data_IF_585066659406
#
_entry.id   IF_585066659406
#
_cell.length_a   1.000
_cell.length_b   1.000
_cell.length_c   1.000
_cell.angle_alpha   90.00
_cell.angle_beta   90.00
_cell.angle_gamma   90.00
#
_symmetry.space_group_name_H-M   'P 1'
#
loop_
_entity.id
_entity.type
_entity.pdbx_description
1 polymer ?
#
# COMPACT_ATOMS: atom_id res chain seq x y z
N UNK A 1 24.11 22.52 13.49
CA UNK A 1 22.67 22.91 13.34
C UNK A 1 22.29 22.51 11.64
N UNK A 2 21.35 21.66 11.22
CA UNK A 2 20.65 21.70 9.87
C UNK A 2 20.35 22.32 9.04
N UNK A 3 20.66 22.85 8.09
CA UNK A 3 19.39 23.84 7.44
C UNK A 3 18.06 23.83 7.43
N UNK A 4 17.32 24.14 7.60
CA UNK A 4 16.09 24.51 7.67
C UNK A 4 15.22 25.37 6.39
N UNK A 5 14.23 24.44 5.46
CA UNK A 5 13.95 25.23 4.38
C UNK A 5 12.61 25.69 4.46
N UNK A 6 12.30 27.27 4.27
CA UNK A 6 10.97 27.54 4.13
C UNK A 6 10.42 27.54 2.52
N UNK A 7 9.57 26.51 2.13
CA UNK A 7 8.94 26.67 0.94
C UNK A 7 7.55 27.72 0.88
N UNK A 8 7.82 28.65 -0.13
CA UNK A 8 6.91 29.69 -0.56
C UNK A 8 6.72 29.32 -1.78
N UNK A 9 5.33 29.57 -2.23
CA UNK A 9 4.72 29.80 -3.83
C UNK A 9 5.12 31.61 -4.23
N UNK A 10 5.69 32.53 -3.27
CA UNK A 10 5.63 34.07 -3.28
C UNK A 10 6.51 34.47 -2.75
N UNK A 11 7.23 35.78 -3.24
CA UNK A 11 9.09 36.39 -2.59
C UNK A 11 8.16 37.08 -1.54
N UNK A 12 7.83 36.81 -0.43
CA UNK A 12 7.50 37.64 0.53
C UNK A 12 8.09 36.85 1.48
N UNK A 13 9.43 38.04 1.69
CA UNK A 13 10.24 38.24 3.01
C UNK A 13 9.78 37.64 4.25
N UNK A 14 9.54 36.84 4.61
CA UNK A 14 9.26 36.29 6.12
C UNK A 14 10.66 35.51 7.05
N UNK A 15 10.79 36.95 7.53
CA UNK A 15 12.10 36.46 8.04
C UNK A 15 12.01 35.23 9.57
N UNK A 16 12.17 34.94 9.53
CA UNK A 16 12.42 33.70 10.58
C UNK A 16 14.28 33.53 10.65
N UNK A 17 14.65 33.66 11.61
CA UNK A 17 15.88 34.21 11.84
C UNK A 17 17.11 32.50 11.75
N UNK A 18 16.13 31.03 11.21
CA UNK A 18 16.62 29.91 11.15
C UNK A 18 15.96 29.24 10.10
N UNK A 19 15.35 30.42 8.86
CA UNK A 19 14.53 29.61 7.91
C UNK A 19 15.61 30.31 6.58
N UNK A 20 15.88 28.76 5.67
CA UNK A 20 16.13 29.36 4.30
C UNK A 20 14.87 29.80 3.42
N UNK A 21 14.76 30.52 2.94
CA UNK A 21 13.43 30.68 1.76
C UNK A 21 14.22 29.78 0.49
N UNK A 22 13.25 28.92 0.08
CA UNK A 22 13.55 28.12 -1.48
C UNK A 22 12.45 28.37 -2.19
N UNK A 23 12.41 28.30 -3.26
CA UNK A 23 11.76 28.56 -4.22
C UNK A 23 11.62 27.12 -4.76
N UNK A 24 9.84 26.75 -5.67
CA UNK A 24 9.46 25.33 -5.55
C UNK A 24 9.78 24.92 -6.83
N UNK A 25 10.92 25.98 -7.52
CA UNK A 25 11.36 25.60 -8.62
C UNK A 25 12.72 24.75 -8.95
N UNK A 26 13.71 25.30 -7.22
CA UNK A 26 14.56 24.70 -7.01
C UNK A 26 14.89 23.73 -5.55
N UNK A 27 13.87 23.06 -5.73
CA UNK A 27 13.36 21.77 -4.73
C UNK A 27 14.71 20.59 -5.31
N UNK A 28 14.79 20.54 -6.57
CA UNK A 28 15.79 19.44 -7.36
C UNK A 28 16.89 19.34 -6.97
N UNK A 29 17.44 20.94 -7.19
CA UNK A 29 18.58 21.63 -6.68
C UNK A 29 19.31 20.78 -5.37
N UNK A 30 18.69 20.93 -4.12
CA UNK A 30 18.52 20.80 -3.41
C UNK A 30 18.81 19.00 -2.93
N UNK A 31 18.94 18.59 -3.90
CA UNK A 31 18.94 16.62 -3.46
C UNK A 31 20.50 16.70 -3.14
N UNK A 32 21.48 17.73 -3.54
CA UNK A 32 23.14 17.61 -3.18
C UNK A 32 23.00 17.96 -1.74
N UNK A 33 22.43 18.35 -1.07
CA UNK A 33 22.70 18.99 0.47
C UNK A 33 23.03 18.14 1.54
N UNK A 34 23.44 17.76 1.89
CA UNK A 34 23.54 16.81 2.69
C UNK A 34 23.37 17.08 4.39
N UNK A 35 23.19 18.45 4.68
CA UNK A 35 23.00 19.54 5.75
C UNK A 35 21.79 19.91 5.95
N UNK A 36 20.69 19.25 4.97
CA UNK A 36 19.37 19.48 5.41
C UNK A 36 18.54 19.08 6.35
N UNK A 37 17.57 19.49 6.95
CA UNK A 37 16.63 19.16 7.96
C UNK A 37 15.42 18.80 7.77
N UNK A 38 14.43 20.02 7.71
CA UNK A 38 13.04 19.26 7.13
C UNK A 38 12.68 20.82 6.27
N UNK A 39 11.36 20.36 6.00
CA UNK A 39 10.62 21.36 4.85
C UNK A 39 9.37 22.18 6.26
N UNK A 40 9.44 23.67 5.82
CA UNK A 40 8.31 24.19 6.49
C UNK A 40 8.16 24.67 5.36
N UNK A 41 6.11 24.59 5.20
CA UNK A 41 5.49 24.86 4.46
C UNK A 41 4.68 26.29 4.79
N UNK A 42 4.76 27.12 4.26
CA UNK A 42 3.76 27.93 4.70
C UNK A 42 2.11 28.37 4.28
N UNK A 43 1.45 27.61 5.34
CA UNK A 43 -0.14 27.19 4.82
C UNK A 43 -1.21 28.77 5.78
N UNK A 44 -0.33 29.93 5.84
CA UNK A 44 -1.35 30.96 6.41
C UNK A 44 -1.94 31.61 5.93
N UNK A 45 -1.72 31.86 4.29
CA UNK A 45 -2.14 32.14 3.79
C UNK A 45 -3.71 31.49 2.24
N UNK A 46 -3.12 30.51 2.44
CA UNK A 46 -3.50 29.29 1.29
C UNK A 46 -3.38 27.87 1.69
N UNK A 47 -3.82 27.37 2.07
CA UNK A 47 -4.04 25.70 1.96
C UNK A 47 -4.03 24.70 1.08
N UNK A 48 -4.88 25.50 0.02
CA UNK A 48 -4.52 24.87 -1.04
C UNK A 48 -3.04 24.63 -1.97
N UNK A 49 -2.83 25.81 -1.68
CA UNK A 49 -1.44 26.15 -2.23
C UNK A 49 -0.16 25.12 -1.41
N UNK A 50 -0.62 25.59 -0.29
CA UNK A 50 0.46 24.15 1.09
C UNK A 50 0.51 22.94 0.44
N UNK A 51 -0.84 22.23 0.28
CA UNK A 51 -0.76 20.99 -0.35
C UNK A 51 -0.13 20.60 -1.22
N UNK A 52 -0.33 21.52 -2.27
CA UNK A 52 0.36 21.27 -3.72
C UNK A 52 1.78 21.30 -3.75
N UNK A 53 2.88 22.59 -2.36
CA UNK A 53 4.00 22.30 -2.50
C UNK A 53 4.38 21.07 -1.37
N UNK A 54 3.20 20.64 -0.90
CA UNK A 54 3.35 19.33 -0.13
C UNK A 54 3.76 17.89 -0.90
N UNK A 55 2.76 18.28 -1.96
CA UNK A 55 2.73 17.42 -3.37
C UNK A 55 4.47 17.13 -3.92
N UNK A 56 4.50 18.25 -4.36
CA UNK A 56 6.27 18.64 -5.40
C UNK A 56 6.98 18.04 -4.50
N UNK A 57 7.23 18.08 -2.59
CA UNK A 57 8.36 17.74 -2.30
C UNK A 57 7.99 15.83 -1.88
N UNK A 58 6.87 15.55 -2.02
CA UNK A 58 6.44 14.35 -1.84
C UNK A 58 6.96 13.34 -3.02
N UNK A 59 6.58 13.58 -4.59
CA UNK A 59 6.00 13.34 -5.68
C UNK A 59 7.93 13.68 -5.45
N UNK A 60 8.98 13.70 -5.78
CA UNK A 60 10.55 14.08 -5.41
C UNK A 60 11.26 12.66 -5.74
N UNK A 61 11.89 12.24 -5.83
CA UNK A 61 12.41 10.90 -6.47
C UNK A 61 13.51 10.86 -5.40
N UNK A 62 14.07 11.80 -4.60
CA UNK A 62 15.24 11.77 -3.89
C UNK A 62 14.90 11.40 -2.76
N UNK A 63 15.69 10.53 -1.88
CA UNK A 63 15.05 10.43 -0.33
C UNK A 63 15.44 11.49 0.26
N UNK A 64 16.28 12.29 0.11
CA UNK A 64 17.04 13.30 0.69
C UNK A 64 15.94 14.31 0.28
N UNK A 65 15.18 14.23 -0.19
CA UNK A 65 13.84 15.44 -0.43
C UNK A 65 12.98 14.69 0.23
N UNK A 66 12.20 13.74 -0.33
CA UNK A 66 11.11 13.33 -0.57
C UNK A 66 10.74 12.56 0.72
N UNK A 67 11.56 12.01 1.68
CA UNK A 67 11.46 11.33 3.35
C UNK A 67 11.99 12.43 4.28
N UNK A 68 12.45 13.80 4.00
CA UNK A 68 12.83 14.56 5.31
C UNK A 68 11.03 14.86 5.45
N UNK A 69 11.27 15.23 7.19
CA UNK A 69 10.04 15.83 7.98
C UNK A 69 9.32 17.42 6.82
N UNK A 70 8.20 17.38 6.58
CA UNK A 70 7.48 18.53 6.48
C UNK A 70 6.38 18.80 7.67
N UNK A 71 6.22 20.04 7.71
CA UNK A 71 5.77 21.00 8.78
C UNK A 71 4.82 22.13 8.04
N UNK A 72 3.91 22.33 8.69
CA UNK A 72 2.80 23.55 7.74
C UNK A 72 3.11 24.68 8.75
N UNK A 73 3.23 25.94 8.78
CA UNK A 73 3.75 26.56 9.09
C UNK A 73 2.05 27.92 9.29
N UNK A 74 1.00 27.30 10.41
CA UNK A 74 -0.58 27.65 10.29
C UNK A 74 -0.56 29.17 11.36
N UNK A 75 -1.82 29.66 11.34
CA UNK A 75 -1.61 31.20 11.81
C UNK A 75 -2.88 30.80 13.46
N UNK A 76 -3.79 29.62 13.29
CA UNK A 76 -4.59 29.32 14.13
C UNK A 76 -5.05 27.74 14.42
N UNK A 77 -5.66 27.42 15.60
CA UNK A 77 -5.62 26.07 15.78
C UNK A 77 -7.11 25.05 15.15
N UNK A 78 -7.97 26.63 14.23
CA UNK A 78 -8.90 25.74 13.87
C UNK A 78 -8.71 25.53 12.19
N UNK A 79 -7.10 25.44 11.93
CA UNK A 79 -6.52 25.16 10.44
C UNK A 79 -5.69 23.68 10.62
N UNK A 80 -5.81 23.49 12.15
CA UNK A 80 -4.50 22.02 12.61
C UNK A 80 -5.26 21.28 12.03
N UNK A 81 -6.38 20.72 12.46
CA UNK A 81 -7.30 19.71 12.20
C UNK A 81 -6.96 18.79 10.73
N UNK A 82 -7.88 20.23 9.59
CA UNK A 82 -7.51 20.26 8.37
C UNK A 82 -6.41 19.76 7.57
N UNK A 83 -4.97 20.49 8.01
CA UNK A 83 -3.73 20.35 7.60
C UNK A 83 -3.42 19.12 8.17
N UNK A 84 -3.49 18.28 9.43
CA UNK A 84 -2.73 17.36 9.81
C UNK A 84 -3.44 16.28 9.01
N UNK A 85 -4.59 16.15 8.54
CA UNK A 85 -5.68 15.20 7.77
C UNK A 85 -4.58 15.08 5.83
N UNK A 86 -3.55 16.34 5.37
CA UNK A 86 -2.99 16.60 4.36
C UNK A 86 -1.61 15.52 4.20
N UNK A 87 -1.08 15.07 5.81
CA UNK A 87 -0.06 14.31 5.16
C UNK A 87 1.77 14.55 5.62
N UNK A 88 1.14 16.32 6.38
CA UNK A 88 2.68 16.15 7.43
C UNK A 88 2.75 15.94 7.90
N UNK A 89 4.21 15.98 8.66
CA UNK A 89 5.02 15.52 10.07
C UNK A 89 4.22 16.07 11.02
N UNK A 90 3.99 17.42 10.94
CA UNK A 90 3.54 18.30 12.30
C UNK A 90 3.09 19.41 11.65
N UNK A 91 2.83 20.32 12.42
CA UNK A 91 2.47 21.82 12.60
C UNK A 91 3.08 22.49 13.64
N UNK A 92 3.77 23.83 12.63
CA UNK A 92 4.31 25.05 13.79
C UNK A 92 2.78 26.03 13.67
N UNK A 93 3.17 27.11 14.72
CA UNK A 93 2.18 28.18 15.09
C UNK A 93 3.23 29.28 14.57
N UNK A 94 2.50 30.38 13.84
CA UNK A 94 2.97 31.37 13.91
C UNK A 94 3.19 32.25 14.94
N UNK A 95 1.95 32.39 15.75
CA UNK A 95 1.73 33.18 17.29
C UNK A 95 2.65 32.49 18.46
N UNK A 96 3.86 31.96 18.01
CA UNK A 96 4.98 31.04 19.22
C UNK A 96 4.17 30.67 20.23
N UNK A 97 2.87 29.97 20.06
CA UNK A 97 3.00 29.76 21.88
C UNK A 97 2.85 28.14 22.07
N UNK A 98 3.87 27.42 21.44
CA UNK A 98 4.00 26.03 22.27
C UNK A 98 5.58 25.48 22.17
N UNK A 99 6.70 26.39 22.79
CA UNK A 99 7.66 25.67 22.67
C UNK A 99 8.32 24.11 23.18
N UNK A 100 7.67 23.72 24.09
CA UNK A 100 7.80 22.23 24.26
C UNK A 100 7.02 21.39 23.12
N UNK A 101 5.81 21.81 22.52
CA UNK A 101 5.71 20.82 21.21
C UNK A 101 6.34 20.82 20.51
N UNK A 102 6.75 22.02 19.90
CA UNK A 102 8.20 22.29 19.22
C UNK A 102 9.26 21.81 19.42
N UNK A 103 9.60 21.58 20.34
CA UNK A 103 11.15 20.98 20.84
C UNK A 103 10.94 19.36 20.14
N UNK A 104 9.68 18.82 21.17
CA UNK A 104 9.60 17.34 20.63
C UNK A 104 9.20 16.73 19.18
N UNK A 105 8.61 18.14 18.55
CA UNK A 105 8.28 17.75 16.88
C UNK A 105 9.68 17.78 16.15
N UNK A 106 10.72 18.52 16.77
CA UNK A 106 11.98 18.68 16.31
C UNK A 106 12.70 17.56 16.49
N UNK A 107 12.77 16.85 17.59
CA UNK A 107 13.58 15.83 18.57
C UNK A 107 13.05 14.61 17.73
N UNK A 108 11.67 14.61 17.39
CA UNK A 108 10.94 13.69 16.08
C UNK A 108 11.84 13.76 14.98
N UNK A 109 12.23 14.68 14.65
CA UNK A 109 12.57 15.23 13.21
C UNK A 109 14.09 14.62 13.05
N UNK A 110 15.22 14.88 13.62
CA UNK A 110 16.48 14.18 13.95
C UNK A 110 16.16 12.97 14.35
N UNK A 111 15.02 12.29 14.58
CA UNK A 111 14.98 10.75 14.67
C UNK A 111 14.80 10.41 13.29
N UNK A 112 14.08 10.66 12.08
CA UNK A 112 14.09 10.85 10.85
C UNK A 112 15.23 10.97 10.21
N UNK A 113 15.81 12.00 10.28
CA UNK A 113 16.84 12.80 9.88
C UNK A 113 18.46 11.85 9.41
N UNK A 114 18.37 11.18 10.90
CA UNK A 114 19.15 10.30 11.23
C UNK A 114 19.22 8.59 10.61
N UNK A 115 17.84 8.21 9.88
CA UNK A 115 17.12 7.46 9.69
C UNK A 115 18.03 7.45 7.76
N UNK A 116 17.41 8.71 7.49
CA UNK A 116 17.56 9.50 5.72
C UNK A 116 18.85 9.28 5.54
N UNK A 117 19.67 9.00 6.84
CA UNK A 117 21.56 9.93 6.71
C UNK A 117 21.87 8.47 6.56
N UNK A 118 21.36 7.58 7.23
CA UNK A 118 21.75 6.34 7.13
C UNK A 118 21.52 4.93 5.98
N UNK A 119 21.06 5.17 4.80
CA UNK A 119 20.35 4.90 3.68
C UNK A 119 21.77 5.04 2.56
N UNK A 120 22.22 3.67 2.41
CA UNK A 120 23.26 3.16 1.04
C UNK A 120 23.00 4.68 0.35
N UNK A 121 24.31 4.80 -0.47
CA UNK A 121 24.36 5.64 -1.52
C UNK A 121 23.91 5.45 -2.83
N UNK A 122 23.93 4.39 -2.95
CA UNK A 122 22.71 3.92 -4.36
C UNK A 122 21.57 4.35 -3.90
N UNK A 123 20.85 4.29 -2.67
CA UNK A 123 19.47 4.66 -3.33
C UNK A 123 19.03 6.12 -2.36
N UNK A 124 20.33 7.24 -2.61
CA UNK A 124 20.11 8.34 -2.03
C UNK A 124 20.14 9.01 -3.24
N UNK A 125 20.40 8.87 -4.52
CA UNK A 125 20.10 9.41 -5.88
C UNK A 125 18.97 9.18 -6.86
N UNK A 126 18.20 8.22 -6.56
CA UNK A 126 17.28 8.27 -7.18
C UNK A 126 16.22 6.78 -6.50
N UNK A 127 14.92 6.76 -6.20
CA UNK A 127 13.80 5.90 -5.81
C UNK A 127 12.76 6.07 -6.35
N UNK A 128 12.36 5.58 -7.30
CA UNK A 128 11.36 5.26 -8.52
C UNK A 128 10.79 4.28 -8.04
N UNK A 129 11.01 3.26 -6.86
CA UNK A 129 10.08 2.17 -6.41
C UNK A 129 8.90 2.30 -5.63
N UNK A 130 7.49 2.65 -5.88
CA UNK A 130 6.61 3.16 -5.30
C UNK A 130 6.39 2.16 -3.69
N UNK A 131 6.54 0.79 -4.04
CA UNK A 131 6.58 -0.18 -2.67
C UNK A 131 8.07 0.37 -1.71
N UNK A 132 9.06 0.68 -2.51
CA UNK A 132 10.11 0.71 -1.24
C UNK A 132 10.15 2.67 -0.92
N UNK A 133 9.30 3.22 -1.43
CA UNK A 133 9.08 4.80 -1.18
C UNK A 133 8.05 4.72 -0.14
N UNK A 134 6.75 4.16 -0.38
CA UNK A 134 5.91 3.90 0.85
C UNK A 134 6.68 3.11 2.10
N UNK A 135 7.58 2.06 2.12
CA UNK A 135 7.94 1.20 3.15
C UNK A 135 9.08 2.22 3.97
N UNK A 136 9.79 2.64 3.74
CA UNK A 136 10.83 4.41 3.38
C UNK A 136 10.07 5.41 4.42
N UNK A 137 8.97 5.37 3.99
CA UNK A 137 8.28 6.23 4.52
C UNK A 137 7.46 5.91 5.97
N UNK A 138 6.86 5.23 6.11
CA UNK A 138 6.49 3.72 7.25
C UNK A 138 7.65 4.03 8.32
N UNK A 139 8.73 3.41 7.55
CA UNK A 139 10.33 3.19 8.40
C UNK A 139 10.61 4.30 9.25
N UNK A 140 10.65 4.97 8.16
CA UNK A 140 11.06 6.30 8.97
C UNK A 140 11.01 7.06 9.56
N UNK A 141 9.42 7.29 10.05
CA UNK A 141 8.54 7.61 11.01
C UNK A 141 8.70 6.78 12.40
N UNK A 142 8.97 5.37 11.80
CA UNK A 142 8.92 4.77 13.21
C UNK A 142 7.72 4.52 14.13
N UNK A 143 6.37 4.99 13.00
CA UNK A 143 5.47 5.44 14.01
C UNK A 143 4.34 4.63 13.45
N UNK A 144 3.24 4.35 14.41
CA UNK A 144 1.50 4.18 13.33
C UNK A 144 1.30 4.82 12.47
N UNK A 145 0.81 4.23 11.69
CA UNK A 145 0.31 4.72 10.07
C UNK A 145 -0.98 4.47 10.23
N UNK A 146 -1.96 4.99 10.96
CA UNK A 146 -3.32 5.31 11.15
C UNK A 146 -4.31 5.73 10.20
N UNK A 147 -5.20 5.17 9.13
CA UNK A 147 -6.39 5.86 8.67
C UNK A 147 -7.37 6.39 9.06
N UNK A 148 -7.71 7.62 8.43
CA UNK A 148 -8.54 8.36 9.13
C UNK A 148 -9.73 8.65 7.78
N UNK A 149 -11.08 8.29 8.44
CA UNK A 149 -12.49 8.51 7.66
C UNK A 149 -12.32 9.84 7.06
N UNK A 150 -12.74 9.93 5.68
CA UNK A 150 -12.96 11.17 4.76
C UNK A 150 -14.21 11.20 3.56
N UNK A 151 -14.53 11.72 3.32
CA UNK A 151 -15.50 11.80 2.21
C UNK A 151 -14.52 12.15 1.06
N UNK A 152 -13.66 12.89 0.89
CA UNK A 152 -12.96 13.40 -0.39
C UNK A 152 -12.07 11.94 -0.62
N UNK A 153 -12.20 10.83 -0.07
CA UNK A 153 -11.63 9.20 -0.83
C UNK A 153 -12.78 8.47 -1.23
N UNK A 154 -12.80 8.45 -2.54
CA UNK A 154 -13.78 6.90 -2.08
C UNK A 154 -13.61 5.60 -1.91
N UNK A 155 -12.31 5.56 -1.34
CA UNK A 155 -12.61 4.44 -0.43
C UNK A 155 -13.16 4.56 0.67
N UNK A 156 -13.50 6.38 1.43
CA UNK A 156 -14.27 6.48 2.63
C UNK A 156 -12.71 6.60 3.62
N UNK A 157 -11.46 6.42 3.74
CA UNK A 157 -10.35 5.92 4.18
C UNK A 157 -9.42 6.76 3.46
N UNK A 158 -8.15 7.64 4.19
CA UNK A 158 -7.01 7.78 3.90
C UNK A 158 -6.12 7.43 4.79
N UNK A 159 -4.82 7.31 4.46
CA UNK A 159 -3.71 7.53 5.33
C UNK A 159 -2.84 8.81 5.21
N UNK A 160 -3.26 9.58 5.80
CA UNK A 160 -2.51 10.77 5.24
C UNK A 160 -0.88 11.00 4.97
N UNK A 161 -0.05 10.66 5.84
CA UNK A 161 1.24 10.38 5.40
C UNK A 161 2.14 10.22 4.09
N UNK A 162 1.05 8.66 3.75
CA UNK A 162 0.90 8.23 2.33
C UNK A 162 -0.14 8.60 0.99
N UNK A 163 -0.91 9.40 1.59
CA UNK A 163 -1.69 9.77 0.47
C UNK A 163 -0.43 11.18 -0.61
N UNK A 164 0.39 11.96 -0.66
CA UNK A 164 1.08 12.72 -1.21
C UNK A 164 2.13 11.48 -2.01
N UNK A 165 2.80 10.54 -1.42
CA UNK A 165 3.51 9.37 -2.11
C UNK A 165 2.52 8.61 -3.50
N UNK A 166 1.33 8.04 -2.97
CA UNK A 166 0.67 7.01 -3.27
C UNK A 166 -1.07 7.32 -3.51
N UNK A 167 -1.01 8.13 -4.45
CA UNK A 167 -2.61 7.99 -5.00
C UNK A 167 -3.86 7.08 -4.21
N UNK A 168 -4.43 7.36 -3.18
CA UNK A 168 -5.33 6.26 -2.94
C UNK A 168 -6.18 5.92 -3.31
N UNK A 169 -6.98 6.68 -4.42
CA UNK A 169 -8.00 6.85 -5.21
C UNK A 169 -8.10 5.62 -6.19
N UNK A 170 -6.85 4.41 -5.92
CA UNK A 170 -6.96 3.55 -6.61
C UNK A 170 -6.81 2.12 -6.14
N UNK A 171 -7.88 1.35 -6.21
CA UNK A 171 -7.78 -0.14 -5.46
C UNK A 171 -6.18 -0.84 -4.92
N UNK A 172 -5.00 -0.18 -6.26
CA UNK A 172 -4.02 -0.83 -6.13
C UNK A 172 -3.49 -0.68 -4.85
N UNK A 173 -3.97 0.80 -4.17
CA UNK A 173 -3.38 1.12 -3.15
C UNK A 173 -3.41 0.13 -1.96
N UNK A 174 -4.47 -0.48 -2.12
CA UNK A 174 -4.47 -1.03 -1.03
C UNK A 174 -4.31 -2.59 -0.97
N UNK A 175 -3.79 -3.16 -2.39
CA UNK A 175 -3.29 -4.48 -2.49
C UNK A 175 -1.58 -3.96 -2.18
N UNK A 176 -0.98 -2.71 -2.55
CA UNK A 176 0.43 -2.52 -2.05
C UNK A 176 -0.06 -2.68 -0.48
N UNK A 177 -0.60 -2.22 0.43
CA UNK A 177 -0.46 -2.25 1.62
C UNK A 177 -0.28 -4.16 2.31
N UNK A 178 -1.49 -4.59 1.78
CA UNK A 178 -1.72 -5.97 1.61
C UNK A 178 -0.60 -7.03 1.09
N UNK A 179 -0.28 -6.46 0.43
CA UNK A 179 1.29 -7.17 0.21
C UNK A 179 2.72 -7.08 0.98
N UNK A 180 2.64 -5.48 1.07
CA UNK A 180 4.11 -5.12 2.59
C UNK A 180 3.70 -6.07 3.78
N UNK A 181 1.97 -6.31 4.40
CA UNK A 181 1.76 -6.84 5.17
C UNK A 181 1.98 -8.36 4.72
N UNK A 182 1.46 -9.15 4.13
CA UNK A 182 1.92 -10.36 3.63
C UNK A 182 2.98 -10.92 3.38
N UNK A 183 4.46 -10.40 3.21
CA UNK A 183 5.66 -10.34 3.31
C UNK A 183 6.28 -9.74 4.75
N UNK A 184 5.46 -9.63 5.27
CA UNK A 184 5.81 -9.48 7.17
C UNK A 184 6.71 -7.74 7.14
N UNK A 185 6.60 -6.89 6.10
CA UNK A 185 7.51 -5.74 6.03
C UNK A 185 6.50 -4.42 7.17
N UNK A 186 5.39 -5.02 6.92
CA UNK A 186 4.99 -4.05 8.27
C UNK A 186 3.44 -4.98 8.97
N UNK A 187 3.00 -4.74 9.83
CA UNK A 187 1.95 -5.27 10.51
C UNK A 187 0.93 -4.12 10.72
N UNK A 188 -0.54 -4.79 10.42
CA UNK A 188 -1.48 -4.55 10.18
C UNK A 188 -2.30 -4.42 12.08
N UNK A 189 -2.65 -3.65 12.40
CA UNK A 189 -3.91 -3.55 13.15
C UNK A 189 -5.28 -3.16 13.16
N UNK A 190 -6.71 -3.81 13.13
CA UNK A 190 -7.70 -3.77 12.83
C UNK A 190 -7.85 -2.65 13.42
N UNK A 191 -9.13 -1.37 12.87
CA UNK A 191 -9.72 -0.34 13.11
C UNK A 191 -10.92 -0.26 12.85
N UNK A 192 -11.14 -1.14 11.42
CA UNK A 192 -12.85 -1.29 10.84
C UNK A 192 -12.63 -2.00 9.62
N UNK A 193 -14.11 -2.37 9.50
CA UNK A 193 -15.01 -3.28 8.57
C UNK A 193 -15.46 -2.40 7.65
N UNK A 194 -14.77 -2.65 5.93
CA UNK A 194 -15.66 -1.91 5.06
C UNK A 194 -16.14 -2.13 4.02
N UNK A 195 -17.64 -2.07 3.36
CA UNK A 195 -17.40 -2.85 1.99
C UNK A 195 -17.30 -2.05 1.27
N UNK A 196 -17.25 -2.12 0.01
CA UNK A 196 -16.84 -2.12 -1.69
C UNK A 196 -17.39 -1.71 -2.30
N UNK A 197 -18.13 -1.21 -3.42
CA UNK A 197 -18.63 -1.30 -4.75
C UNK A 197 -17.46 -2.40 -5.43
N UNK A 198 -18.11 -3.19 -5.94
CA UNK A 198 -17.47 -4.46 -6.17
C UNK A 198 -16.77 -3.88 -8.25
N UNK A 199 -17.82 -2.53 -8.39
CA UNK A 199 -17.68 -2.54 -10.07
C UNK A 199 -16.38 -0.71 -9.46
N UNK A 200 -16.59 -0.03 -8.97
CA UNK A 200 -15.23 0.90 -8.66
C UNK A 200 -15.03 1.35 -7.33
N UNK A 201 -14.96 0.14 -6.45
CA UNK A 201 -14.54 0.15 -5.39
C UNK A 201 -14.63 1.19 -4.20
N UNK A 202 -15.54 1.93 -4.83
CA UNK A 202 -16.60 3.44 -3.48
C UNK A 202 -16.80 2.22 -2.72
N UNK A 203 -16.29 2.91 -1.07
CA UNK A 203 -17.46 2.86 0.09
C UNK A 203 -18.30 3.31 0.08
N UNK A 204 -18.62 4.10 -0.59
CA UNK A 204 -19.92 4.96 -0.60
C UNK A 204 -21.29 3.83 -0.92
N UNK A 205 -21.89 3.49 -0.41
CA UNK A 205 -22.41 2.18 -0.50
C UNK A 205 -24.02 2.46 0.17
N UNK A 206 -25.21 2.56 -0.45
CA UNK A 206 -26.65 2.88 0.15
C UNK A 206 -27.01 1.55 0.25
N UNK A 207 -27.55 1.05 1.59
CA UNK A 207 -28.19 -0.15 2.20
C UNK A 207 -29.39 0.01 1.97
N UNK A 208 -30.48 -0.74 1.23
CA UNK A 208 -31.87 -0.34 0.72
C UNK A 208 -32.73 -1.49 0.88
N UNK A 209 -33.47 -1.49 1.98
CA UNK A 209 -34.92 -2.50 2.42
C UNK A 209 -35.62 -2.58 0.80
N UNK A 210 -36.24 -3.73 0.67
CA UNK A 210 -36.94 -3.02 -0.68
C UNK A 210 -38.51 -4.57 -0.60
N UNK A 211 -39.41 -4.34 -1.04
CA UNK A 211 -40.20 -5.51 -1.50
C UNK A 211 -39.52 -6.81 -1.69
N UNK A 212 -39.70 -8.20 -1.23
CA UNK A 212 -39.45 -8.79 -1.64
C UNK A 212 -39.73 -9.59 -3.14
N UNK A 213 -41.33 -9.03 -3.52
CA UNK A 213 -41.61 -9.48 -4.35
C UNK A 213 -41.80 -8.84 -6.09
N UNK A 214 -42.19 -7.43 -5.57
CA UNK A 214 -41.93 -6.11 -6.28
C UNK A 214 -40.98 -5.30 -6.46
N UNK A 215 -39.85 -5.45 -5.24
CA UNK A 215 -38.75 -4.80 -5.68
C UNK A 215 -38.39 -3.01 -5.13
N UNK A 216 -39.80 -2.92 -4.85
CA UNK A 216 -40.17 -1.30 -4.57
C UNK A 216 -39.88 -1.08 -3.33
N UNK A 217 -38.81 -0.10 -3.14
CA UNK A 217 -38.46 0.68 -2.32
C UNK A 217 -39.59 1.27 -0.95
N UNK A 218 -40.92 1.64 -1.49
CA UNK A 218 -41.36 1.90 -1.20
C UNK A 218 -42.15 1.41 -0.03
N UNK A 219 -41.69 1.40 0.82
CA UNK A 219 -42.18 0.13 2.22
C UNK A 219 -42.67 1.02 3.86
N UNK A 220 -43.94 0.88 3.66
CA UNK A 220 -43.98 1.16 5.61
C UNK A 220 -43.56 -0.03 6.36
N UNK A 221 -43.40 0.11 7.68
CA UNK A 221 -43.65 -0.87 8.51
C UNK A 221 -43.91 -0.47 9.69
N UNK A 222 -45.03 -1.41 10.39
CA UNK A 222 -45.42 -1.31 11.50
C UNK A 222 -45.04 -2.50 12.48
N UNK A 223 -45.27 -2.05 13.64
CA UNK A 223 -44.72 -3.32 14.97
C UNK A 223 -46.43 -3.84 15.25
N UNK A 224 -46.17 -5.09 15.11
CA UNK A 224 -46.56 -6.33 15.55
C UNK A 224 -47.13 -6.71 16.89
N UNK A 225 -48.57 -6.36 17.50
CA UNK A 225 -48.65 -6.63 19.07
C UNK A 225 -49.24 -8.01 19.22
N UNK A 226 -48.96 -9.36 19.97
CA UNK A 226 -49.53 -9.72 20.48
C UNK A 226 -49.88 -9.97 21.72
N UNK A 227 -51.28 -9.77 21.98
CA UNK A 227 -51.95 -10.01 23.21
C UNK A 227 -51.64 -11.54 23.92
N UNK A 228 -51.02 -11.50 25.20
CA UNK A 228 -50.93 -12.95 25.82
C UNK A 228 -52.46 -13.14 26.69
N UNK A 229 -53.37 -12.13 27.19
CA UNK A 229 -54.45 -12.94 27.21
C UNK A 229 -55.58 -13.89 26.04
N UNK A 230 -55.37 -13.18 24.79
CA UNK A 230 -56.24 -14.23 23.77
C UNK A 230 -55.47 -14.75 22.82
N UNK A 231 -54.29 -14.59 22.92
CA UNK A 231 -53.08 -14.86 21.91
C UNK A 231 -53.73 -13.76 20.55
N UNK A 232 -54.42 -13.09 20.39
CA UNK A 232 -54.39 -12.20 19.57
C UNK A 232 -52.86 -11.33 18.80
N UNK A 233 -52.86 -11.80 17.61
CA UNK A 233 -51.59 -11.14 16.90
C UNK A 233 -51.96 -10.10 15.72
N UNK A 234 -51.82 -9.12 15.77
CA UNK A 234 -51.87 -8.05 14.27
C UNK A 234 -50.79 -6.68 14.66
N UNK A 235 -51.09 -6.09 13.58
CA UNK A 235 -50.69 -4.69 13.39
C UNK A 235 -50.78 -3.74 15.05
N UNK A 236 -49.86 -2.71 14.97
CA UNK A 236 -50.09 -1.97 16.09
C UNK A 236 -51.50 -0.86 15.81
N UNK A 237 -51.40 -0.77 14.23
CA UNK A 237 -52.25 0.18 14.10
C UNK A 237 -53.99 -0.37 13.94
N UNK A 238 -54.16 -2.00 13.63
CA UNK A 238 -55.20 -2.64 14.30
C UNK A 238 -55.68 -2.09 15.76
N UNK A 239 -54.74 -2.45 16.76
CA UNK A 239 -55.15 -1.97 18.09
C UNK A 239 -55.42 -0.89 18.97
N UNK A 240 -54.94 0.54 17.54
CA UNK A 240 -54.75 2.00 17.83
C UNK A 240 -56.61 2.33 18.27
N UNK A 241 -57.41 2.73 18.96
CA UNK A 241 -59.09 3.34 19.16
C UNK A 241 -58.61 4.25 20.09
N UNK A 242 -58.61 5.81 19.38
CA UNK A 242 -59.01 6.93 20.41
C UNK A 242 -57.43 7.22 21.59
N UNK A 243 -56.15 6.82 20.49
CA UNK A 243 -54.80 7.07 21.12
C UNK A 243 -54.76 6.03 22.47
N UNK A 244 -55.62 4.86 22.45
CA UNK A 244 -55.53 3.88 23.63
C UNK A 244 -54.98 2.83 22.59
N UNK A 245 -54.47 1.48 23.54
CA UNK A 245 -54.45 0.39 22.76
C UNK A 245 -55.41 -0.70 23.63
N UNK A 246 -56.55 -0.90 22.01
CA UNK A 246 -57.29 -1.75 22.63
C UNK A 246 -57.34 -3.14 21.66
N UNK A 247 -57.41 -4.22 22.58
CA UNK A 247 -57.36 -5.87 21.24
C UNK A 247 -59.08 -5.91 20.55
N UNK A 248 -58.81 -5.81 19.36
CA UNK A 248 -59.95 -5.89 18.69
C UNK A 248 -60.92 -7.27 18.85
N UNK A 249 -59.79 -8.36 19.34
CA UNK A 249 -60.77 -9.68 19.15
C UNK A 249 -61.82 -9.83 20.59
N UNK A 250 -61.08 -8.94 21.91
CA UNK A 250 -61.96 -9.55 23.34
C UNK A 250 -61.60 -7.92 23.38
N UNK A 251 -61.33 -6.72 22.80
CA UNK A 251 -62.29 -5.47 23.90
C UNK A 251 -61.20 -4.80 25.16
N UNK A 252 -60.29 -5.58 25.01
CA UNK A 252 -59.26 -5.72 26.58
C UNK A 252 -58.15 -4.12 25.93
N UNK A 253 -57.83 -3.21 26.85
CA UNK A 253 -57.14 -2.27 26.81
C UNK A 253 -55.87 -2.76 27.55
N UNK A 254 -54.64 -2.48 26.62
CA UNK A 254 -53.47 -2.62 26.81
C UNK A 254 -52.58 -1.70 27.13
N UNK A 255 -52.25 -1.82 28.52
CA UNK A 255 -51.44 -0.84 29.15
C UNK A 255 -49.89 -1.19 29.46
N UNK A 256 -49.34 -2.18 30.03
CA UNK A 256 -48.52 -2.65 29.89
C UNK A 256 -47.72 -3.85 29.21
N UNK A 257 -46.45 -3.20 28.33
CA UNK A 257 -45.84 -4.21 27.80
C UNK A 257 -44.99 -5.12 28.75
N UNK A 258 -45.16 -6.58 28.35
CA UNK A 258 -44.27 -7.72 29.33
C UNK A 258 -45.59 -7.97 30.30
N UNK A 259 -46.72 -7.49 29.98
CA UNK A 259 -47.66 -7.67 31.07
C UNK A 259 -49.34 -8.11 30.07
N UNK A 260 -49.44 -7.07 29.52
CA UNK A 260 -50.75 -6.92 28.70
C UNK A 260 -50.32 -7.93 27.50
N UNK A 261 -49.62 -7.43 26.54
CA UNK A 261 -48.77 -7.61 25.50
C UNK A 261 -47.19 -7.65 25.11
N UNK A 262 -46.92 -8.16 24.19
CA UNK A 262 -45.41 -8.30 23.50
C UNK A 262 -45.29 -7.54 22.02
N UNK A 263 -43.92 -7.21 21.43
CA UNK A 263 -44.47 -6.67 19.79
C UNK A 263 -43.32 -7.60 19.81
N UNK A 264 -43.45 -8.80 19.08
CA UNK A 264 -42.52 -9.61 18.51
C UNK A 264 -41.52 -9.43 17.66
N UNK A 265 -42.04 -8.45 16.56
CA UNK A 265 -41.37 -8.09 15.60
C UNK A 265 -42.05 -6.96 14.83
N UNK A 266 -41.39 -6.32 13.90
CA UNK A 266 -41.85 -5.69 12.92
C UNK A 266 -42.40 -6.29 11.45
N UNK A 267 -43.70 -5.57 10.88
CA UNK A 267 -44.32 -6.19 9.52
C UNK A 267 -43.95 -5.05 8.56
N UNK A 268 -43.58 -5.13 7.19
CA UNK A 268 -43.65 -3.96 6.29
C UNK A 268 -44.39 -4.60 4.90
N UNK A 269 -45.44 -3.55 4.89
CA UNK A 269 -46.45 -3.44 3.75
C UNK A 269 -45.79 -2.30 2.39
N UNK A 270 -45.64 -3.40 1.36
CA UNK A 270 -45.47 -2.63 -0.15
C UNK A 270 -46.60 -1.74 -0.54
N UNK A 271 -46.48 -0.43 -0.69
CA UNK A 271 -47.38 0.55 -0.77
C UNK A 271 -47.58 0.49 -2.48
N UNK A 272 -46.65 -0.75 -3.02
CA UNK A 272 -46.96 -0.61 -4.54
C UNK A 272 -47.65 -1.96 -5.10
N UNK A 273 -47.57 -2.91 -4.13
CA UNK A 273 -48.06 -4.65 -4.68
C UNK A 273 -49.14 -4.96 -3.56
N UNK A 274 -48.87 -4.38 -2.45
CA UNK A 274 -49.50 -4.60 -1.33
C UNK A 274 -49.16 -5.81 -0.07
N UNK A 275 -48.27 -6.46 -0.48
CA UNK A 275 -47.22 -7.59 0.07
C UNK A 275 -46.92 -7.48 1.29
N UNK A 276 -47.54 -7.34 2.41
CA UNK A 276 -46.90 -8.05 3.69
C UNK A 276 -46.25 -8.74 4.16
N UNK A 277 -44.79 -8.36 4.53
CA UNK A 277 -43.54 -9.30 4.78
C UNK A 277 -42.87 -9.25 6.41
N UNK A 278 -42.35 -9.58 6.85
CA UNK A 278 -41.47 -9.76 7.81
C UNK A 278 -39.87 -9.32 7.42
N UNK A 279 -39.21 -10.13 6.51
CA UNK A 279 -37.85 -9.79 6.10
C UNK A 279 -37.87 -9.10 4.65
N UNK A 280 -37.28 -8.14 4.43
CA UNK A 280 -36.94 -7.32 3.35
C UNK A 280 -35.72 -7.79 2.52
N UNK A 281 -36.02 -7.41 1.09
CA UNK A 281 -35.18 -8.22 0.62
C UNK A 281 -34.38 -6.38 0.62
N UNK A 282 -32.52 -6.72 0.79
CA UNK A 282 -31.79 -5.85 0.98
C UNK A 282 -30.94 -5.53 -0.44
N UNK A 283 -31.23 -4.48 -1.07
CA UNK A 283 -30.36 -4.25 -2.23
C UNK A 283 -29.17 -2.96 -1.25
N UNK A 284 -27.87 -3.13 -2.53
CA UNK A 284 -27.17 -2.12 -2.29
C UNK A 284 -27.25 -0.96 -3.75
N UNK A 285 -27.02 0.01 -3.77
CA UNK A 285 -26.70 0.72 -4.65
C UNK A 285 -25.39 1.40 -4.58
N UNK A 286 -24.09 1.93 -4.99
CA UNK A 286 -22.91 2.87 -5.24
C UNK A 286 -23.68 4.46 -5.52
N UNK A 287 -23.18 5.07 -4.77
CA UNK A 287 -23.62 6.42 -4.89
C UNK A 287 -22.66 6.98 -6.19
N UNK A 288 -21.53 6.43 -6.36
CA UNK A 288 -20.39 6.69 -7.30
C UNK A 288 -20.89 6.28 -8.66
N UNK A 289 -21.07 4.97 -8.89
CA UNK A 289 -21.13 4.67 -10.19
C UNK A 289 -22.81 3.98 -10.39
N UNK A 290 -23.36 4.02 -9.55
CA UNK A 290 -24.71 4.16 -9.68
C UNK A 290 -25.01 2.32 -9.71
N UNK A 291 -23.83 1.29 -9.61
CA UNK A 291 -24.39 -0.19 -9.96
C UNK A 291 -25.34 -0.60 -8.62
N UNK A 292 -26.12 -1.31 -9.09
CA UNK A 292 -27.01 -1.98 -7.98
C UNK A 292 -26.74 -3.36 -7.42
N UNK A 293 -26.32 -4.38 -6.83
CA UNK A 293 -25.95 -5.58 -6.48
C UNK A 293 -26.52 -6.01 -5.10
N UNK A 294 -26.33 -6.83 -4.85
CA UNK A 294 -26.86 -8.10 -3.41
C UNK A 294 -25.42 -7.37 -2.64
N UNK A 295 -26.42 -7.26 -1.00
CA UNK A 295 -25.01 -7.19 -0.36
C UNK A 295 -23.97 -7.80 -0.34
N UNK A 296 -24.27 -9.26 -0.92
CA UNK A 296 -23.25 -10.27 -0.40
C UNK A 296 -22.09 -10.30 -1.99
N UNK A 297 -22.66 -9.21 -2.75
CA UNK A 297 -21.81 -8.78 -4.01
C UNK A 297 -20.76 -7.93 -4.06
N UNK A 298 -20.92 -7.01 -2.94
CA UNK A 298 -19.87 -6.51 -2.73
C UNK A 298 -18.51 -6.80 -1.83
N UNK A 299 -17.40 -6.40 -2.13
CA UNK A 299 -15.75 -6.57 -1.55
C UNK A 299 -15.97 -5.90 0.13
N UNK A 300 -15.72 -6.98 1.05
CA UNK A 300 -15.77 -6.49 2.13
C UNK A 300 -14.04 -6.31 2.26
N UNK A 301 -13.68 -5.54 2.87
CA UNK A 301 -12.27 -5.44 3.37
C UNK A 301 -12.10 -4.83 5.03
N UNK A 302 -11.09 -5.20 5.98
CA UNK A 302 -10.76 -4.84 6.88
C UNK A 302 -9.63 -3.60 7.01
N UNK A 303 -10.02 -2.32 7.46
CA UNK A 303 -9.19 -1.24 7.29
C UNK A 303 -8.00 -1.04 8.48
N UNK A 304 -6.78 -1.20 8.59
CA UNK A 304 -5.97 -1.24 9.61
C UNK A 304 -5.05 -0.59 9.60
N UNK A 305 -4.21 -0.15 10.69
CA UNK A 305 -3.52 0.62 10.67
C UNK A 305 -2.22 -0.45 11.24
N UNK A 306 -1.03 0.95 10.42
CA UNK A 306 0.57 -0.38 10.13
C UNK A 306 1.52 0.17 11.04
N UNK A 307 2.20 -0.30 11.12
CA UNK A 307 3.70 -0.59 11.97
C UNK A 307 4.66 -1.06 11.34
N UNK A 308 6.37 -0.68 10.89
CA UNK A 308 6.88 -1.60 10.62
C UNK A 308 7.49 -2.42 10.96
N UNK A 309 7.59 -3.60 11.03
CA UNK A 309 8.38 -4.55 11.70
C UNK A 309 9.55 -4.74 11.02
N UNK A 310 10.55 -5.38 12.00
CA UNK A 310 11.80 -5.53 12.18
C UNK A 310 12.53 -6.19 10.65
N UNK A 311 11.23 -6.45 9.56
CA UNK A 311 12.24 -7.28 8.72
C UNK A 311 11.96 -6.17 7.94
N UNK A 312 10.76 -5.34 7.70
CA UNK A 312 10.54 -4.17 7.17
C UNK A 312 11.46 -3.04 6.95
N UNK A 313 12.06 -2.89 8.39
CA UNK A 313 13.14 -1.97 8.69
C UNK A 313 14.67 -2.25 8.34
N UNK A 314 14.83 -3.52 8.06
CA UNK A 314 15.55 -3.86 7.65
C UNK A 314 16.00 -4.18 5.59
N UNK A 315 14.74 -4.20 5.23
CA UNK A 315 14.24 -4.26 3.43
C UNK A 315 14.58 -2.62 3.17
N UNK A 316 14.07 -1.78 3.98
CA UNK A 316 13.97 -0.35 3.55
C UNK A 316 15.03 0.03 3.48
N UNK A 317 16.35 -0.19 3.97
CA UNK A 317 17.89 -0.07 4.04
C UNK A 317 18.11 -0.86 2.79
N UNK A 318 18.43 -1.76 3.07
CA UNK A 318 19.17 -2.68 2.00
C UNK A 318 18.30 -2.95 0.25
N UNK A 319 17.15 -2.77 0.36
CA UNK A 319 16.32 -3.26 -0.29
C UNK A 319 15.73 -4.22 -1.13
N UNK A 320 14.91 -4.71 -1.77
CA UNK A 320 14.25 -5.89 -2.25
C UNK A 320 14.57 -7.12 -2.16
N UNK A 321 16.69 -7.01 -2.20
CA UNK A 321 17.56 -8.10 -2.58
C UNK A 321 17.20 -9.14 -1.01
N UNK A 322 16.96 -8.12 -0.21
CA UNK A 322 16.71 -8.53 0.94
C UNK A 322 14.99 -9.64 1.49
N UNK A 323 14.36 -9.46 0.59
CA UNK A 323 12.78 -9.47 0.03
C UNK A 323 13.30 -11.00 -0.45
N UNK A 324 13.99 -11.02 -1.89
CA UNK A 324 13.68 -11.92 -2.70
C UNK A 324 14.51 -12.87 -2.23
N UNK A 325 15.59 -12.91 -1.37
CA UNK A 325 16.37 -13.69 -0.18
C UNK A 325 15.48 -14.27 -0.05
N UNK A 326 14.79 -14.10 0.91
CA UNK A 326 13.84 -14.68 1.72
C UNK A 326 12.59 -15.70 0.72
N UNK A 327 12.06 -15.23 -0.52
CA UNK A 327 11.57 -15.88 -0.93
C UNK A 327 12.05 -16.92 -1.56
N UNK A 328 13.02 -16.78 -2.31
CA UNK A 328 13.91 -17.50 -3.28
C UNK A 328 14.46 -18.61 -2.53
N UNK A 329 15.21 -18.03 -1.29
CA UNK A 329 16.55 -18.79 -0.58
C UNK A 329 15.97 -20.18 0.15
N UNK A 330 14.79 -19.82 0.59
CA UNK A 330 13.83 -21.38 0.74
C UNK A 330 13.80 -22.16 -0.06
N UNK A 331 14.67 -22.22 -1.26
CA UNK A 331 14.18 -23.33 -2.08
C UNK A 331 15.12 -23.38 -3.64
N UNK A 332 15.84 -22.16 -3.55
CA UNK A 332 17.26 -22.24 -4.56
C UNK A 332 18.39 -21.46 -3.65
N UNK A 333 19.54 -22.33 -4.15
CA UNK A 333 20.85 -21.99 -3.93
C UNK A 333 21.20 -20.26 -3.97
N UNK A 334 20.05 -19.44 -3.40
CA UNK A 334 19.89 -17.78 -3.64
C UNK A 334 21.11 -17.01 -2.59
N UNK A 335 21.87 -16.60 -3.20
CA UNK A 335 22.79 -15.88 -1.97
C UNK A 335 22.91 -14.24 -2.33
N UNK A 336 22.59 -13.18 -1.14
CA UNK A 336 23.27 -11.67 -1.27
C UNK A 336 24.46 -11.75 -2.14
N UNK A 337 24.48 -10.51 -2.81
CA UNK A 337 25.53 -10.05 -3.90
C UNK A 337 26.96 -10.09 -3.17
N UNK A 338 27.03 -9.65 -1.67
CA UNK A 338 28.60 -9.83 -0.60
C UNK A 338 28.81 -11.49 -1.05
N UNK A 339 28.05 -12.18 -0.54
CA UNK A 339 28.51 -13.85 -0.59
C UNK A 339 28.50 -14.27 -2.39
N UNK A 340 27.76 -13.92 -2.96
CA UNK A 340 27.70 -13.89 -4.36
C UNK A 340 29.29 -14.09 -4.77
N UNK A 341 29.85 -12.82 -4.90
CA UNK A 341 31.02 -12.11 -5.23
C UNK A 341 31.85 -12.87 -4.88
N UNK A 342 32.01 -13.45 -3.55
CA UNK A 342 32.88 -14.36 -2.96
C UNK A 342 33.47 -15.63 -3.34
N UNK A 343 31.67 -16.42 -3.97
CA UNK A 343 32.29 -17.64 -4.45
C UNK A 343 32.55 -17.46 -5.96
N UNK A 344 31.65 -16.28 -6.75
CA UNK A 344 32.56 -15.75 -8.03
C UNK A 344 34.16 -15.66 -7.78
N UNK A 345 34.80 -15.21 -6.88
CA UNK A 345 36.35 -14.70 -6.39
C UNK A 345 36.96 -16.38 -5.82
N UNK A 346 36.74 -17.42 -5.21
CA UNK A 346 37.01 -18.61 -5.28
C UNK A 346 36.75 -19.37 -6.12
N UNK A 347 35.53 -19.54 -7.10
CA UNK A 347 35.43 -20.36 -8.68
C UNK A 347 36.70 -19.49 -9.50
N UNK A 348 36.81 -18.48 -9.79
CA UNK A 348 38.02 -18.05 -10.50
C UNK A 348 39.43 -18.18 -10.18
N UNK A 349 39.34 -18.35 -8.81
CA UNK A 349 40.93 -18.82 -8.21
C UNK A 349 41.37 -20.63 -8.39
N UNK A 350 39.79 -20.60 -8.03
CA UNK A 350 39.96 -22.29 -9.01
C UNK A 350 39.91 -22.80 -9.77
N UNK A 351 39.59 -22.83 -11.15
CA UNK A 351 40.26 -22.43 -12.64
C UNK A 351 41.06 -21.44 -12.79
N UNK A 352 42.07 -21.00 -12.23
CA UNK A 352 43.66 -20.67 -11.93
C UNK A 352 44.16 -21.91 -12.04
N UNK A 353 43.79 -22.34 -10.78
CA UNK A 353 44.80 -23.18 -10.10
C UNK A 353 44.70 -24.64 -10.87
N UNK A 354 43.36 -24.77 -10.89
CA UNK A 354 43.29 -26.25 -11.92
C UNK A 354 43.43 -26.70 -13.40
N UNK A 355 42.97 -25.15 -14.19
CA UNK A 355 43.00 -25.25 -15.65
C UNK A 355 42.51 -26.52 -16.08
N UNK A 356 41.74 -27.07 -15.64
CA UNK A 356 40.87 -28.62 -16.00
C UNK A 356 38.94 -28.11 -16.42
N UNK A 357 38.43 -27.19 -15.71
CA UNK A 357 36.90 -27.11 -15.39
C UNK A 357 36.71 -25.44 -16.40
N UNK A 358 35.93 -25.31 -16.98
CA UNK A 358 35.17 -24.25 -17.29
C UNK A 358 33.51 -24.19 -16.64
N UNK A 359 33.39 -23.24 -16.24
CA UNK A 359 32.27 -22.72 -15.17
C UNK A 359 32.04 -21.11 -16.30
N UNK A 360 30.91 -21.19 -16.17
CA UNK A 360 30.03 -19.77 -16.64
C UNK A 360 29.14 -18.99 -15.46
N UNK A 361 29.29 -17.76 -16.16
CA UNK A 361 28.36 -16.83 -15.83
C UNK A 361 26.95 -16.72 -16.78
N UNK A 362 25.97 -16.77 -16.25
CA UNK A 362 24.76 -16.33 -16.88
C UNK A 362 23.65 -14.97 -16.20
N UNK A 363 23.67 -13.63 -17.40
CA UNK A 363 23.01 -13.05 -16.64
C UNK A 363 21.64 -12.89 -17.29
N UNK A 364 20.41 -12.96 -16.35
CA UNK A 364 18.61 -12.87 -17.55
C UNK A 364 18.04 -11.41 -16.82
N UNK A 365 17.56 -10.13 -17.58
CA UNK A 365 16.80 -9.67 -17.50
C UNK A 365 15.23 -9.99 -16.90
N UNK A 366 14.86 -10.34 -16.08
CA UNK A 366 13.66 -10.38 -16.04
C UNK A 366 13.14 -8.94 -15.59
N UNK A 367 11.43 -9.45 -15.83
CA UNK A 367 10.02 -7.94 -15.47
C UNK A 367 10.31 -7.93 -14.02
N UNK A 368 10.28 -6.37 -14.00
CA UNK A 368 10.57 -5.62 -12.49
C UNK A 368 9.40 -5.83 -11.67
N UNK A 369 9.73 -7.23 -10.61
CA UNK A 369 8.73 -7.29 -9.38
C UNK A 369 8.19 -6.48 -9.05
N UNK A 370 8.19 -5.14 -8.79
CA UNK A 370 7.28 -3.79 -8.44
C UNK A 370 5.94 -4.21 -9.21
N UNK A 371 5.92 -4.54 -10.53
CA UNK A 371 4.77 -4.93 -11.54
C UNK A 371 4.26 -6.41 -11.60
N UNK A 372 5.10 -7.51 -10.73
CA UNK A 372 4.05 -8.45 -10.71
C UNK A 372 3.48 -8.40 -9.53
N UNK A 373 4.21 -7.74 -8.35
CA UNK A 373 3.01 -7.75 -7.56
C UNK A 373 1.62 -6.62 -7.41
N UNK A 374 1.61 -5.76 -8.27
CA UNK A 374 0.68 -4.54 -8.74
C UNK A 374 -0.01 -5.48 -9.70
N UNK A 375 0.22 -6.26 -10.33
CA UNK A 375 -0.85 -6.86 -11.04
C UNK A 375 -1.21 -7.99 -10.71
N UNK A 376 -0.70 -9.09 -9.42
CA UNK A 376 -0.96 -10.32 -9.14
C UNK A 376 -1.75 -10.35 -7.84
N UNK A 377 -1.35 -8.67 -6.99
CA UNK A 377 -1.99 -8.51 -5.68
C UNK A 377 -1.65 -9.80 -5.00
N UNK A 378 -2.58 -10.64 -4.11
CA UNK A 378 -2.11 -11.64 -3.39
C UNK A 378 -1.84 -13.12 -4.02
N UNK A 379 -2.02 -12.89 -5.19
CA UNK A 379 -1.57 -14.07 -6.17
C UNK A 379 0.00 -14.14 -6.27
N UNK A 380 0.55 -13.01 -5.67
CA UNK A 380 2.39 -12.93 -6.24
C UNK A 380 3.18 -13.99 -5.45
N UNK A 381 2.40 -14.21 -3.97
CA UNK A 381 3.05 -15.13 -3.51
C UNK A 381 3.13 -16.63 -4.17
N UNK A 382 2.21 -17.10 -4.77
CA UNK A 382 1.97 -17.98 -5.82
C UNK A 382 3.13 -17.86 -7.05
N UNK A 383 2.51 -16.55 -7.43
CA UNK A 383 4.07 -16.63 -8.51
C UNK A 383 5.17 -16.78 -8.42
N UNK A 384 5.97 -16.31 -7.19
CA UNK A 384 7.40 -16.68 -6.93
C UNK A 384 7.42 -17.52 -6.66
N UNK A 385 6.69 -18.99 -5.82
CA UNK A 385 6.42 -19.91 -5.58
C UNK A 385 6.57 -21.06 -6.97
N UNK A 386 6.09 -20.57 -8.04
CA UNK A 386 6.01 -21.38 -9.15
C UNK A 386 7.66 -20.89 -9.73
N UNK A 387 7.65 -19.31 -9.65
CA UNK A 387 9.00 -19.32 -10.20
C UNK A 387 10.50 -20.18 -9.50
N UNK A 388 10.19 -19.86 -8.81
CA UNK A 388 11.12 -20.90 -7.73
C UNK A 388 11.17 -22.44 -8.00
N UNK A 389 10.14 -23.03 -8.36
CA UNK A 389 10.20 -24.15 -8.74
C UNK A 389 10.95 -24.53 -10.28
N UNK A 390 10.45 -23.51 -10.96
CA UNK A 390 11.25 -23.48 -12.51
C UNK A 390 12.52 -23.36 -12.20
N UNK A 391 13.28 -22.35 -11.48
CA UNK A 391 14.72 -22.79 -11.31
C UNK A 391 15.28 -23.49 -10.90
N UNK A 392 14.37 -24.27 -9.58
CA UNK A 392 14.86 -25.77 -9.38
C UNK A 392 14.86 -26.96 -10.07
N UNK A 393 13.78 -26.80 -11.14
CA UNK A 393 13.85 -27.95 -11.85
C UNK A 393 15.03 -28.11 -13.16
N UNK A 394 15.50 -26.18 -13.18
CA UNK A 394 16.67 -26.45 -14.67
C UNK A 394 18.12 -26.45 -14.15
N UNK A 395 18.31 -25.53 -12.56
CA UNK A 395 19.82 -25.03 -12.23
C UNK A 395 19.72 -26.18 -11.17
N UNK A 396 21.41 -26.70 -10.62
CA UNK A 396 21.73 -27.31 -9.90
C UNK A 396 22.02 -27.21 -8.96
N UNK A 397 22.38 -28.06 -7.59
CA UNK A 397 22.21 -27.62 -6.30
C UNK A 397 24.01 -26.67 -6.05
N UNK A 398 24.86 -27.11 -7.17
CA UNK A 398 25.77 -26.33 -6.81
C UNK A 398 26.01 -25.04 -7.84
N UNK A 399 24.85 -24.52 -9.04
CA UNK A 399 24.70 -23.25 -8.65
C UNK A 399 24.36 -22.44 -8.55
N UNK A 400 25.14 -21.29 -8.11
CA UNK A 400 24.65 -20.24 -7.49
C UNK A 400 23.89 -18.86 -8.00
N UNK A 401 22.95 -18.71 -7.21
CA UNK A 401 21.88 -17.45 -8.11
C UNK A 401 22.21 -16.26 -7.10
N UNK A 402 22.04 -15.00 -7.70
CA UNK A 402 21.67 -13.68 -7.13
C UNK A 402 21.01 -12.83 -7.95
N UNK A 403 20.60 -12.00 -7.65
CA UNK A 403 19.67 -10.47 -8.01
C UNK A 403 20.41 -9.60 -7.53
N UNK A 404 20.48 -8.23 -9.06
CA UNK A 404 20.86 -7.01 -8.89
C UNK A 404 19.47 -6.54 -9.24
N UNK A 405 18.99 -5.22 -8.62
CA UNK A 405 18.18 -4.54 -9.25
C UNK A 405 17.22 -4.60 -9.39
N UNK A 406 16.75 -5.47 -8.55
CA UNK A 406 15.26 -6.43 -9.08
C UNK A 406 14.62 -7.01 -10.04
N UNK A 407 15.33 -6.79 -10.81
CA UNK A 407 15.28 -7.44 -12.30
C UNK A 407 16.35 -8.03 -12.94
N UNK A 408 17.54 -8.19 -12.54
CA UNK A 408 18.60 -9.13 -13.18
C UNK A 408 18.80 -10.09 -12.80
N UNK A 409 18.69 -11.22 -12.74
CA UNK A 409 19.34 -12.91 -12.05
C UNK A 409 20.66 -12.74 -12.34
N UNK A 410 21.43 -13.08 -11.68
CA UNK A 410 22.67 -13.58 -12.05
C UNK A 410 22.97 -14.95 -11.69
N UNK A 411 23.73 -16.05 -12.43
CA UNK A 411 24.02 -17.23 -11.95
C UNK A 411 25.48 -18.08 -12.35
N UNK A 412 25.90 -18.05 -11.17
CA UNK A 412 27.22 -18.94 -11.36
C UNK A 412 26.83 -20.66 -11.77
N UNK A 413 27.32 -20.62 -12.97
CA UNK A 413 26.89 -22.22 -13.22
C UNK A 413 28.91 -22.97 -13.46
N UNK A 414 28.64 -24.07 -12.23
CA UNK A 414 30.42 -24.96 -11.85
C UNK A 414 29.84 -25.31 -12.62
N UNK A 415 31.46 -25.54 -13.30
CA UNK A 415 31.76 -27.19 -14.09
C UNK A 415 30.85 -27.20 -15.67
N UNK A 416 30.77 -25.79 -15.70
CA UNK A 416 29.75 -25.90 -17.32
C UNK A 416 30.42 -24.98 -18.10
N UNK A 417 30.09 -25.25 -19.54
CA UNK A 417 31.12 -24.52 -20.35
C UNK A 417 29.77 -23.61 -20.71
N UNK A 418 30.24 -22.80 -21.65
CA UNK A 418 29.49 -21.72 -22.18
C UNK A 418 28.33 -22.28 -22.90
N UNK A 419 28.74 -22.91 -24.08
CA UNK A 419 27.36 -23.42 -24.41
C UNK A 419 26.35 -24.31 -23.73
N UNK A 420 26.71 -25.22 -22.85
CA UNK A 420 26.03 -25.77 -21.95
C UNK A 420 25.28 -24.93 -20.67
N UNK A 421 25.73 -23.77 -20.47
CA UNK A 421 24.97 -22.77 -19.73
C UNK A 421 23.61 -22.38 -20.35
N UNK A 422 24.35 -22.13 -21.89
CA UNK A 422 23.25 -20.98 -23.11
C UNK A 422 22.19 -22.15 -22.84
N UNK A 423 22.35 -23.15 -23.06
CA UNK A 423 21.15 -24.41 -23.77
C UNK A 423 20.50 -24.41 -21.90
N UNK A 424 20.94 -24.41 -20.79
CA UNK A 424 20.21 -24.47 -19.16
C UNK A 424 19.23 -22.76 -19.17
N UNK A 425 19.90 -21.89 -19.78
CA UNK A 425 19.31 -20.54 -19.61
C UNK A 425 18.32 -20.56 -21.04
N UNK A 426 18.38 -21.28 -22.07
CA UNK A 426 17.56 -20.71 -22.93
C UNK A 426 15.95 -21.66 -22.31
N UNK A 427 16.60 -22.95 -21.72
CA UNK A 427 14.88 -23.60 -20.43
C UNK A 427 14.36 -22.75 -20.05
N UNK A 428 15.34 -22.20 -18.91
CA UNK A 428 15.05 -21.44 -18.18
C UNK A 428 13.86 -20.12 -18.23
N UNK A 429 14.47 -19.38 -19.53
CA UNK A 429 13.84 -18.32 -20.20
C UNK A 429 12.19 -18.88 -20.72
N UNK A 430 12.18 -19.95 -21.16
CA UNK A 430 11.21 -20.77 -21.92
C UNK A 430 10.30 -20.93 -20.73
N UNK A 431 10.74 -21.71 -19.93
CA UNK A 431 9.19 -21.54 -18.90
C UNK A 431 9.43 -20.25 -17.99
N UNK A 432 10.11 -19.69 -17.51
CA UNK A 432 9.73 -17.58 -17.43
C UNK A 432 8.61 -16.81 -18.01
N UNK A 433 9.39 -17.39 -19.83
CA UNK A 433 8.15 -16.79 -20.31
C UNK A 433 7.11 -17.25 -20.69
N UNK A 434 6.54 -19.01 -20.17
CA UNK A 434 5.21 -18.93 -19.98
C UNK A 434 4.76 -18.90 -18.53
N UNK A 435 5.06 -18.73 -17.66
CA UNK A 435 4.54 -18.18 -16.23
C UNK A 435 4.71 -16.28 -16.70
N UNK A 436 5.06 -16.22 -17.63
CA UNK A 436 5.01 -14.95 -17.27
C UNK A 436 3.35 -14.43 -18.52
N UNK A 437 3.48 -15.28 -19.51
CA UNK A 437 2.44 -15.01 -19.97
C UNK A 437 0.68 -15.63 -19.76
N UNK A 438 0.82 -16.63 -19.05
CA UNK A 438 -0.29 -17.12 -18.04
C UNK A 438 -0.81 -16.28 -17.03
N UNK A 439 0.26 -15.92 -16.42
CA UNK A 439 0.06 -14.93 -15.27
C UNK A 439 -0.26 -13.41 -15.65
N UNK A 440 0.40 -12.51 -16.42
CA UNK A 440 0.53 -11.26 -16.35
C UNK A 440 0.15 -10.91 -17.98
N UNK A 441 0.10 -12.14 -19.05
CA UNK A 441 -0.27 -11.68 -20.50
C UNK A 441 0.98 -10.83 -20.74
N UNK A 442 2.17 -11.23 -20.35
CA UNK A 442 3.63 -10.47 -20.80
C UNK A 442 4.53 -11.40 -21.87
N UNK A 443 4.52 -11.22 -22.83
CA UNK A 443 4.51 -11.97 -24.37
C UNK A 443 5.97 -11.08 -25.40
N UNK A 444 6.84 -9.84 -23.99
CA UNK A 444 7.77 -9.60 -24.53
C UNK A 444 8.86 -10.65 -24.17
N UNK A 445 10.33 -10.70 -24.86
CA UNK A 445 11.38 -11.75 -25.26
C UNK A 445 12.01 -11.04 -23.54
N UNK A 446 12.17 -12.24 -22.93
CA UNK A 446 13.56 -11.92 -21.85
C UNK A 446 14.56 -11.76 -22.46
N UNK A 447 15.74 -10.77 -22.15
CA UNK A 447 17.10 -11.19 -22.67
C UNK A 447 17.54 -11.41 -21.90
N UNK A 448 18.91 -12.35 -21.90
CA UNK A 448 20.01 -13.35 -21.28
C UNK A 448 21.27 -13.17 -21.93
N UNK A 449 22.47 -13.50 -21.40
CA UNK A 449 23.79 -13.56 -21.95
C UNK A 449 24.26 -14.85 -20.82
N UNK A 450 25.07 -15.57 -21.80
CA UNK A 450 26.30 -16.47 -20.87
C UNK A 450 27.62 -15.50 -21.18
N UNK A 451 28.40 -15.73 -20.10
CA UNK A 451 29.76 -15.71 -20.01
C UNK A 451 30.76 -16.86 -19.48
N UNK A 452 31.89 -17.11 -20.22
CA UNK A 452 32.84 -17.78 -19.09
C UNK A 452 33.56 -17.31 -18.34
N UNK A 453 33.82 -18.17 -16.95
CA UNK A 453 34.36 -17.30 -16.15
C UNK A 453 36.02 -17.66 -16.11
N UNK A 454 36.72 -17.20 -16.39
CA UNK A 454 37.98 -17.09 -16.68
C UNK A 454 39.07 -16.01 -15.21
N UNK A 455 40.76 -16.33 -15.77
CA UNK A 455 41.47 -15.24 -14.62
C UNK A 455 41.52 -13.57 -14.92
N UNK A 456 40.75 -13.23 -16.07
CA UNK A 456 40.29 -11.82 -16.36
C UNK A 456 39.14 -11.52 -16.30
N UNK A 457 38.09 -12.55 -15.72
CA UNK A 457 36.33 -12.07 -15.62
C UNK A 457 36.39 -11.15 -14.19
N UNK A 458 36.26 -9.65 -15.27
CA UNK A 458 35.64 -8.43 -14.51
C UNK A 458 34.12 -8.74 -14.16
N UNK A 459 33.77 -8.92 -13.16
CA UNK A 459 32.19 -9.15 -13.11
C UNK A 459 31.22 -7.92 -13.31
N UNK A 460 32.17 -6.37 -12.52
CA UNK A 460 31.12 -5.11 -12.47
C UNK A 460 30.74 -4.88 -14.28
N UNK A 461 32.43 -4.75 -14.89
CA UNK A 461 32.26 -4.32 -16.47
C UNK A 461 31.02 -5.47 -16.91
N UNK A 462 31.04 -6.54 -17.18
CA UNK A 462 29.84 -7.49 -17.05
C UNK A 462 28.84 -7.02 -17.19
N UNK A 463 28.16 -6.69 -15.79
CA UNK A 463 27.24 -6.27 -15.11
C UNK A 463 26.84 -5.11 -15.54
N UNK A 464 27.25 -4.15 -15.85
CA UNK A 464 27.17 -2.94 -16.99
C UNK A 464 26.93 -2.90 -18.27
N UNK A 465 27.75 -3.59 -18.84
CA UNK A 465 27.73 -4.21 -20.19
C UNK A 465 26.08 -4.31 -20.39
N UNK A 466 25.68 -5.46 -19.94
CA UNK A 466 24.37 -6.26 -19.81
C UNK A 466 23.65 -5.35 -19.31
N UNK A 467 23.56 -4.64 -18.14
CA UNK A 467 22.45 -3.73 -18.01
C UNK A 467 22.54 -2.56 -19.31
N UNK A 468 23.53 -1.74 -19.56
CA UNK A 468 23.31 -0.46 -20.30
C UNK A 468 22.52 -1.64 -22.17
N UNK A 469 23.27 -2.20 -22.45
CA UNK A 469 22.62 -3.17 -23.73
C UNK A 469 20.99 -3.18 -23.74
N UNK A 470 20.47 -3.54 -22.31
CA UNK A 470 19.18 -3.59 -21.75
C UNK A 470 18.25 -3.14 -21.54
N UNK A 471 18.37 -1.40 -21.30
CA UNK A 471 17.89 -0.11 -20.85
C UNK A 471 17.06 -0.25 -21.58
N UNK A 472 15.53 -0.35 -21.44
CA UNK A 472 14.46 -0.28 -22.38
C UNK A 472 13.13 0.20 -21.47
#
# INVERSE_FOLDING_TARGET
MRSTYLLTAQENQVEYEFLTAVRADKISELSENSSFGFWVIDARSDIKQAQELLLLVRQQFVPNVYLRPVVFLISSDTMASSVESMGCDGVFYANGNNEAQRTELISKFELVNQWVDKLPDVFKVSDTDLIFRVLRLIVSRNSEIVPIMTAQSLSGFIYPLLEPIAKQSDSSFFHLLDFLEAQHLISGRFISHCYFCCQCHSAFLNFKEACPQCKSENIESDELIHHFKCAYVAEKSTYQQGGLLVCPKCDKELKHIGVDYDKPSLINHCNQCGLSFQEAHVTTECFNCHTHTEPEGQVSRNIKAYTATAIGKNAAIFGLDALFTKIISSKVSFFPEDQFQKFLDIEIERIKRYKLSESSLGFIKFIDIEKIYLQQGERAEQFFEELSTIFKSILRISDIVTAKNQSVFIIIMTETSTANAKVALERLIQGLSVLLDENLNYTSTIPFITESINSETDFEMLLEKFISNNVS
#
